data_IF_102537775849
#
_entry.id   IF_102537775849
#
_cell.length_a   1.000
_cell.length_b   1.000
_cell.length_c   1.000
_cell.angle_alpha   90.00
_cell.angle_beta   90.00
_cell.angle_gamma   90.00
#
_symmetry.space_group_name_H-M   'P 1'
#
loop_
_entity.id
_entity.type
_entity.pdbx_description
1 polymer ?
#
# COMPACT_ATOMS: atom_id res chain seq x y z
N UNK A 1 61.70 -40.70 6.70
CA UNK A 1 61.11 -40.09 8.28
C UNK A 1 61.57 -38.47 8.04
N UNK A 2 60.78 -37.32 8.10
CA UNK A 2 60.78 -36.05 8.30
C UNK A 2 62.31 -35.23 8.33
N UNK A 3 62.32 -34.34 7.70
CA UNK A 3 61.64 -33.40 7.42
C UNK A 3 62.24 -32.07 6.87
N UNK A 4 62.04 -30.92 6.38
CA UNK A 4 61.36 -29.84 5.92
C UNK A 4 62.81 -28.52 6.54
N UNK A 5 63.65 -27.81 5.29
CA UNK A 5 64.16 -27.27 5.59
C UNK A 5 64.17 -25.54 6.26
N UNK A 6 64.43 -24.78 6.69
CA UNK A 6 65.53 -23.57 6.79
C UNK A 6 64.94 -22.55 6.38
N UNK A 7 64.47 -21.41 7.43
CA UNK A 7 63.67 -19.85 7.34
C UNK A 7 64.79 -19.15 7.34
N UNK A 8 65.54 -18.28 6.94
CA UNK A 8 65.88 -17.24 7.15
C UNK A 8 66.83 -16.21 6.02
N UNK A 9 65.85 -15.10 5.46
CA UNK A 9 67.35 -14.14 4.85
C UNK A 9 66.41 -12.93 4.48
N UNK A 10 66.65 -11.74 5.42
CA UNK A 10 66.60 -10.76 5.52
C UNK A 10 66.80 -10.04 3.47
N UNK A 11 66.10 -8.98 3.52
CA UNK A 11 66.08 -7.70 2.67
C UNK A 11 65.36 -6.76 2.95
N UNK A 12 65.66 -5.19 2.87
CA UNK A 12 65.04 -4.49 3.69
C UNK A 12 65.08 -3.19 2.53
N UNK A 13 64.27 -2.57 2.80
CA UNK A 13 64.52 -0.96 1.97
C UNK A 13 64.10 -0.62 0.43
N UNK A 14 63.24 0.44 0.43
CA UNK A 14 63.11 1.83 -0.69
C UNK A 14 62.18 1.59 -1.31
N UNK A 15 61.02 3.00 -1.27
CA UNK A 15 61.43 4.06 -0.84
C UNK A 15 59.90 4.96 -1.07
N UNK A 16 59.91 5.77 -0.76
CA UNK A 16 58.68 6.65 -0.44
C UNK A 16 58.14 7.53 -1.32
N UNK A 17 57.18 8.61 -1.15
CA UNK A 17 56.44 9.61 -2.44
C UNK A 17 55.63 9.24 -2.47
N UNK A 18 53.73 9.71 -2.02
CA UNK A 18 53.91 11.19 -2.39
C UNK A 18 52.38 11.60 -1.13
N UNK A 19 53.01 12.72 -0.46
CA UNK A 19 52.01 13.57 0.22
C UNK A 19 51.25 14.40 -0.78
N UNK A 20 49.91 14.45 -0.17
CA UNK A 20 48.94 16.21 -0.18
C UNK A 20 48.12 16.43 -1.13
N UNK A 21 47.25 16.24 -1.27
CA UNK A 21 46.39 17.38 -1.94
C UNK A 21 44.97 16.37 -1.33
N UNK A 22 43.55 16.65 -0.62
CA UNK A 22 43.54 18.28 -0.39
C UNK A 22 42.43 18.35 0.98
N UNK A 23 42.79 19.24 1.70
CA UNK A 23 41.71 19.59 2.74
C UNK A 23 40.57 19.94 2.15
N UNK A 24 39.21 20.55 3.16
CA UNK A 24 37.97 21.13 2.95
C UNK A 24 37.20 20.91 2.21
N UNK A 25 36.28 19.77 3.03
CA UNK A 25 34.71 19.94 2.73
C UNK A 25 34.03 20.45 4.11
N UNK A 26 34.15 22.12 3.99
CA UNK A 26 33.41 22.21 6.07
C UNK A 26 31.78 22.31 5.64
N UNK A 27 31.47 21.15 6.06
CA UNK A 27 29.51 21.37 6.36
C UNK A 27 29.14 22.60 7.03
N UNK A 28 29.13 23.59 6.12
CA UNK A 28 28.46 24.91 6.63
C UNK A 28 26.67 24.24 6.65
N UNK A 29 25.94 24.84 7.36
CA UNK A 29 24.72 24.64 7.86
C UNK A 29 23.87 25.31 6.81
N UNK A 30 22.59 24.17 6.58
CA UNK A 30 21.75 23.99 5.13
C UNK A 30 20.98 25.73 5.75
N UNK A 31 21.10 26.77 4.73
CA UNK A 31 20.01 27.77 5.39
C UNK A 31 18.83 27.74 4.16
N UNK A 32 17.96 26.92 4.57
CA UNK A 32 16.22 27.23 3.94
C UNK A 32 15.94 28.31 3.75
N UNK A 33 16.19 28.90 2.60
CA UNK A 33 15.64 29.90 2.35
C UNK A 33 14.29 29.83 1.56
N UNK A 34 13.13 30.25 2.20
CA UNK A 34 11.36 29.89 1.62
C UNK A 34 11.48 31.11 0.27
N UNK A 35 11.73 30.52 -0.29
CA UNK A 35 11.02 31.54 -1.93
C UNK A 35 9.83 30.88 -1.90
N UNK A 36 8.99 31.64 -1.49
CA UNK A 36 7.29 31.81 -1.94
C UNK A 36 7.25 32.63 -3.43
N UNK A 37 7.28 32.04 -4.28
CA UNK A 37 6.77 32.30 -5.52
C UNK A 37 4.90 32.16 -5.63
N UNK A 38 4.50 33.75 -5.58
CA UNK A 38 3.27 34.05 -5.30
C UNK A 38 2.19 33.19 -6.59
N UNK A 39 0.91 32.60 -6.45
CA UNK A 39 0.04 32.64 -7.36
C UNK A 39 -1.01 33.25 -6.73
N UNK A 40 -1.77 34.13 -7.32
CA UNK A 40 -2.27 35.10 -6.80
C UNK A 40 -4.14 33.86 -7.22
N UNK A 41 -4.34 33.74 -6.29
CA UNK A 41 -5.88 33.09 -6.20
C UNK A 41 -6.54 34.21 -6.25
N UNK A 42 -7.78 34.23 -7.17
CA UNK A 42 -9.11 35.34 -7.06
C UNK A 42 -9.67 35.43 -5.76
N UNK A 43 -9.62 36.40 -5.17
CA UNK A 43 -10.59 36.88 -3.61
C UNK A 43 -12.10 36.65 -4.21
N UNK A 44 -12.67 36.05 -4.25
CA UNK A 44 -14.20 36.14 -4.09
C UNK A 44 -14.91 36.83 -2.90
N UNK A 45 -15.49 37.49 -3.17
CA UNK A 45 -15.75 38.85 -2.30
C UNK A 45 -17.38 38.28 -1.63
N UNK A 46 -17.21 37.70 -0.35
CA UNK A 46 -18.69 37.30 0.98
C UNK A 46 -18.73 38.99 1.15
N UNK A 47 -19.72 39.09 0.82
CA UNK A 47 -20.92 39.96 0.99
C UNK A 47 -21.41 39.51 2.34
N UNK A 48 -21.51 40.38 3.29
CA UNK A 48 -21.81 40.10 5.06
C UNK A 48 -23.17 40.21 4.65
N UNK A 49 -24.22 40.07 3.90
CA UNK A 49 -25.74 39.94 4.19
C UNK A 49 -26.46 39.09 4.35
N UNK A 50 -25.66 38.06 4.34
CA UNK A 50 -26.24 36.63 4.39
C UNK A 50 -25.88 35.96 5.84
N UNK A 51 -26.35 36.70 6.90
CA UNK A 51 -26.31 36.25 8.21
C UNK A 51 -27.51 36.46 9.16
N UNK A 52 -28.62 35.86 9.16
CA UNK A 52 -29.60 35.85 9.79
C UNK A 52 -30.35 34.55 9.79
N UNK A 53 -29.77 33.64 10.71
CA UNK A 53 -30.40 32.64 11.61
C UNK A 53 -30.60 33.59 12.74
N UNK A 54 -32.07 33.21 12.99
CA UNK A 54 -32.89 34.09 14.41
C UNK A 54 -32.22 33.20 15.47
N UNK A 55 -32.17 34.21 16.44
CA UNK A 55 -32.01 34.06 18.05
C UNK A 55 -33.56 33.92 18.43
N UNK A 56 -33.72 32.75 19.08
CA UNK A 56 -34.71 32.72 20.03
C UNK A 56 -34.23 32.83 21.26
N UNK A 57 -34.95 33.64 22.11
CA UNK A 57 -34.85 33.65 23.51
C UNK A 57 -35.35 32.71 24.45
N UNK A 58 -34.23 32.25 25.66
CA UNK A 58 -34.64 31.58 26.41
C UNK A 58 -35.37 32.30 27.36
N UNK A 59 -36.53 32.33 27.42
CA UNK A 59 -37.00 32.74 28.22
C UNK A 59 -38.51 32.51 28.94
N UNK A 60 -38.94 31.67 30.39
CA UNK A 60 -39.71 31.71 30.94
C UNK A 60 -40.79 30.54 30.36
N UNK A 61 -40.73 29.42 30.90
CA UNK A 61 -41.09 28.47 31.53
C UNK A 61 -42.32 28.80 32.84
N UNK A 62 -43.28 28.99 32.41
CA UNK A 62 -44.29 28.87 33.35
C UNK A 62 -45.50 28.51 33.04
N UNK A 63 -45.87 27.08 33.84
CA UNK A 63 -47.40 26.79 33.79
C UNK A 63 -47.70 25.56 32.86
N UNK A 64 -47.49 24.38 33.63
CA UNK A 64 -47.83 22.93 33.00
C UNK A 64 -49.44 23.01 33.83
N UNK A 65 -50.44 23.44 32.97
CA UNK A 65 -51.85 22.94 33.09
C UNK A 65 -52.75 23.13 31.98
N UNK A 66 -53.25 21.43 31.55
CA UNK A 66 -53.90 21.44 30.73
C UNK A 66 -54.45 22.44 29.71
N UNK A 67 -54.53 21.71 28.20
CA UNK A 67 -55.34 21.44 27.43
C UNK A 67 -54.74 20.63 26.29
N UNK A 68 -55.67 19.27 26.18
CA UNK A 68 -56.60 19.06 25.47
C UNK A 68 -56.41 18.78 23.71
N UNK A 69 -56.59 17.63 23.36
CA UNK A 69 -56.66 16.92 21.83
C UNK A 69 -56.89 17.85 21.19
N UNK A 70 -55.68 17.58 20.49
CA UNK A 70 -55.73 17.83 18.63
C UNK A 70 -55.63 16.72 18.12
N UNK A 71 -55.90 16.21 16.49
CA UNK A 71 -55.77 14.91 16.20
C UNK A 71 -54.42 15.21 15.14
N UNK A 72 -53.17 14.66 15.58
CA UNK A 72 -52.33 14.41 14.50
C UNK A 72 -52.71 14.54 12.83
N UNK A 73 -52.35 15.63 12.54
CA UNK A 73 -52.43 15.98 10.87
C UNK A 73 -51.94 14.25 10.05
N UNK A 74 -52.50 13.51 9.32
CA UNK A 74 -52.09 12.10 9.01
C UNK A 74 -51.28 12.76 7.73
N UNK A 75 -49.98 12.76 7.99
CA UNK A 75 -49.29 12.80 6.50
C UNK A 75 -49.21 12.35 6.09
N UNK A 76 -50.31 12.34 4.98
CA UNK A 76 -50.03 10.97 4.07
C UNK A 76 -48.46 10.35 3.50
N UNK A 77 -48.24 9.30 3.98
CA UNK A 77 -46.73 8.42 3.62
C UNK A 77 -46.64 9.27 2.39
N UNK A 78 -46.11 10.08 1.41
CA UNK A 78 -45.86 9.98 0.06
C UNK A 78 -44.90 8.73 -0.37
N UNK A 79 -45.38 8.41 -1.09
CA UNK A 79 -44.90 6.20 -1.75
C UNK A 79 -43.83 6.68 -2.67
N UNK A 80 -42.72 6.67 -1.79
CA UNK A 80 -41.62 6.77 -2.57
C UNK A 80 -41.50 6.01 -3.63
N UNK A 81 -41.69 6.17 -4.61
CA UNK A 81 -41.40 5.09 -5.41
C UNK A 81 -40.56 5.22 -6.42
N UNK A 82 -39.97 3.43 -5.98
CA UNK A 82 -38.86 3.02 -6.23
C UNK A 82 -37.95 3.58 -7.59
N UNK A 83 -37.19 4.23 -7.80
CA UNK A 83 -36.64 4.53 -8.74
C UNK A 83 -35.56 3.58 -9.57
N UNK A 84 -36.13 3.30 -10.57
CA UNK A 84 -35.76 2.28 -12.07
C UNK A 84 -34.46 1.89 -11.42
N UNK A 85 -34.00 0.92 -10.47
CA UNK A 85 -31.89 0.54 -10.78
C UNK A 85 -31.96 1.01 -12.22
N UNK A 86 -30.93 1.14 -12.08
CA UNK A 86 -30.07 1.22 -13.82
C UNK A 86 -29.91 0.33 -14.50
N UNK A 87 -29.83 -0.50 -15.23
CA UNK A 87 -29.85 -2.05 -15.37
C UNK A 87 -28.25 -2.39 -15.65
N UNK A 88 -27.47 -1.03 -15.88
CA UNK A 88 -26.01 -1.15 -15.81
C UNK A 88 -25.05 -0.60 -14.10
N UNK A 89 -26.02 -0.21 -13.19
CA UNK A 89 -25.72 -0.01 -11.89
C UNK A 89 -24.71 -0.46 -11.79
N UNK A 90 -23.46 0.03 -11.09
CA UNK A 90 -22.12 -0.45 -10.83
C UNK A 90 -22.36 -0.83 -8.91
N UNK A 91 -22.01 -1.52 -8.53
CA UNK A 91 -22.25 -2.15 -7.39
C UNK A 91 -20.48 -2.28 -6.64
N UNK A 92 -20.40 -2.14 -5.19
CA UNK A 92 -19.16 -2.78 -4.63
C UNK A 92 -19.32 -2.98 -3.41
N UNK A 93 -19.13 -3.87 -2.87
CA UNK A 93 -19.13 -4.08 -1.44
C UNK A 93 -17.80 -4.21 -0.56
N UNK A 94 -17.70 -4.31 0.37
CA UNK A 94 -16.37 -4.63 1.16
C UNK A 94 -16.81 -5.00 2.60
N UNK A 95 -16.28 -6.37 2.88
CA UNK A 95 -16.49 -7.38 4.21
C UNK A 95 -15.06 -7.58 4.59
N UNK A 96 -15.09 -7.39 5.90
CA UNK A 96 -13.50 -7.47 6.80
C UNK A 96 -13.68 -9.00 6.93
N UNK A 97 -12.64 -9.63 6.82
CA UNK A 97 -11.71 -11.00 6.90
C UNK A 97 -10.88 -11.35 7.97
N UNK A 98 -10.36 -12.66 7.87
CA UNK A 98 -9.13 -12.99 8.73
C UNK A 98 -8.01 -12.49 8.13
N UNK A 99 -7.11 -12.11 9.39
CA UNK A 99 -5.55 -11.23 8.95
C UNK A 99 -6.14 -9.73 8.36
N UNK A 100 -7.01 -9.14 8.69
CA UNK A 100 -6.99 -7.74 8.13
C UNK A 100 -6.94 -8.05 6.60
N UNK A 101 -8.13 -8.65 6.12
CA UNK A 101 -8.28 -8.81 4.76
C UNK A 101 -9.68 -8.12 4.61
N UNK A 102 -9.92 -7.81 3.30
CA UNK A 102 -11.27 -7.38 2.85
C UNK A 102 -11.71 -8.44 1.69
N UNK A 103 -13.06 -8.81 1.71
CA UNK A 103 -13.42 -9.38 0.67
C UNK A 103 -13.83 -8.28 -0.23
N UNK A 104 -13.89 -8.03 -1.31
CA UNK A 104 -14.57 -7.03 -2.00
C UNK A 104 -15.21 -7.81 -3.26
N UNK A 105 -16.32 -7.67 -3.31
CA UNK A 105 -17.21 -8.05 -4.72
C UNK A 105 -18.07 -6.73 -5.04
N UNK A 106 -17.62 -6.95 -6.62
CA UNK A 106 -17.82 -5.63 -7.95
C UNK A 106 -19.08 -6.83 -8.56
N UNK A 107 -19.97 -5.80 -8.57
CA UNK A 107 -21.14 -6.00 -9.86
C UNK A 107 -21.64 -5.35 -10.72
N UNK A 108 -20.95 -5.19 -12.32
CA UNK A 108 -20.72 -4.58 -12.80
C UNK A 108 -21.88 -5.09 -14.25
N UNK A 109 -22.41 -5.13 -14.60
CA UNK A 109 -23.55 -5.82 -15.72
C UNK A 109 -22.76 -5.42 -16.85
N UNK A 110 -23.06 -4.10 -16.75
CA UNK A 110 -22.53 -3.68 -18.21
C UNK A 110 -20.95 -3.35 -18.76
N UNK A 111 -20.08 -3.65 -17.78
CA UNK A 111 -18.73 -3.78 -17.57
C UNK A 111 -18.44 -5.44 -18.07
N UNK A 112 -19.00 -6.43 -18.75
CA UNK A 112 -17.92 -7.74 -18.71
C UNK A 112 -17.07 -7.43 -19.74
N UNK A 113 -15.86 -8.37 -18.65
CA UNK A 113 -14.67 -8.83 -19.20
C UNK A 113 -13.66 -7.11 -19.24
N UNK A 114 -14.27 -6.68 -18.34
CA UNK A 114 -13.51 -4.97 -18.77
C UNK A 114 -12.10 -5.27 -17.40
N UNK A 115 -11.57 -4.40 -17.91
CA UNK A 115 -10.63 -3.96 -17.20
C UNK A 115 -11.10 -2.87 -15.78
N UNK A 116 -10.07 -3.10 -14.37
CA UNK A 116 -10.74 -2.40 -13.33
C UNK A 116 -9.60 -1.98 -12.67
N UNK A 117 -9.53 -0.67 -12.55
CA UNK A 117 -8.34 -0.40 -11.29
C UNK A 117 -8.59 -0.53 -9.79
N UNK A 118 -8.76 -0.59 -9.35
CA UNK A 118 -8.42 -0.71 -7.73
C UNK A 118 -7.80 -0.02 -6.99
N UNK A 119 -8.64 1.12 -6.05
CA UNK A 119 -7.23 1.65 -5.33
C UNK A 119 -7.90 1.77 -3.93
N UNK A 120 -6.61 1.62 -3.23
CA UNK A 120 -6.87 1.63 -1.70
C UNK A 120 -5.66 1.67 -0.79
N UNK A 121 -5.89 3.19 -0.15
CA UNK A 121 -4.26 3.80 0.62
C UNK A 121 -3.29 3.59 0.03
N UNK A 122 -3.26 4.32 -1.10
CA UNK A 122 -1.89 4.23 -1.85
C UNK A 122 -1.99 2.86 -3.23
N UNK A 123 -2.57 1.87 -2.56
CA UNK A 123 -2.23 0.68 -3.23
C UNK A 123 -3.51 0.55 -4.56
N UNK A 124 -2.31 0.58 -5.95
CA UNK A 124 -3.23 0.58 -6.90
C UNK A 124 -2.70 -0.82 -7.66
N UNK A 125 -4.08 -1.71 -8.13
CA UNK A 125 -3.84 -2.88 -8.72
C UNK A 125 -4.72 -2.88 -9.72
N UNK A 126 -4.71 -3.89 -10.89
CA UNK A 126 -5.68 -3.68 -12.31
C UNK A 126 -6.19 -4.66 -12.64
N UNK A 127 -7.50 -5.42 -11.96
CA UNK A 127 -8.07 -6.95 -12.27
C UNK A 127 -9.14 -6.82 -13.45
N UNK A 128 -10.28 -7.65 -14.10
CA UNK A 128 -10.84 -8.01 -14.80
C UNK A 128 -12.16 -8.48 -14.43
N UNK A 129 -13.41 -7.88 -14.58
CA UNK A 129 -14.44 -8.80 -14.42
C UNK A 129 -14.44 -9.81 -15.42
N UNK A 130 -15.57 -10.52 -15.01
CA UNK A 130 -15.72 -12.00 -15.63
C UNK A 130 -17.11 -11.33 -16.49
N UNK A 131 -16.99 -12.64 -17.67
CA UNK A 131 -18.18 -12.30 -18.65
C UNK A 131 -19.54 -11.86 -18.21
N UNK A 132 -20.14 -11.71 -16.86
CA UNK A 132 -20.99 -11.57 -16.55
C UNK A 132 -20.98 -10.18 -15.56
N UNK A 133 -19.59 -9.78 -15.46
CA UNK A 133 -19.43 -8.12 -15.05
C UNK A 133 -19.58 -8.65 -13.73
N UNK A 134 -18.91 -9.48 -13.06
CA UNK A 134 -18.76 -9.45 -11.43
C UNK A 134 -16.90 -9.64 -11.72
N UNK A 135 -16.30 -9.25 -10.09
CA UNK A 135 -15.29 -9.57 -9.42
C UNK A 135 -15.22 -9.73 -7.96
N UNK A 136 -14.65 -10.54 -7.77
CA UNK A 136 -14.17 -11.33 -6.46
C UNK A 136 -12.73 -11.10 -6.36
N UNK A 137 -12.39 -10.45 -5.12
CA UNK A 137 -11.12 -10.82 -4.92
C UNK A 137 -10.90 -10.06 -2.73
N UNK A 138 -10.15 -10.98 -2.37
CA UNK A 138 -9.74 -10.46 -0.83
C UNK A 138 -8.25 -9.73 -1.06
N UNK A 139 -8.34 -8.57 -0.68
CA UNK A 139 -7.26 -7.28 -0.56
C UNK A 139 -6.92 -6.90 1.49
N UNK A 140 -5.48 -6.72 1.29
CA UNK A 140 -4.75 -6.67 2.80
C UNK A 140 -5.46 -5.37 2.47
N UNK A 141 -6.26 -4.74 3.60
CA UNK A 141 -6.28 -3.49 4.40
C UNK A 141 -4.99 -3.02 4.73
N UNK A 142 -4.71 -1.53 4.31
CA UNK A 142 -3.87 -0.82 4.41
C UNK A 142 -3.89 0.25 5.45
N UNK A 143 -5.24 0.29 6.25
CA UNK A 143 -6.33 0.93 6.96
C UNK A 143 -6.70 0.63 7.93
N UNK A 144 -7.17 1.09 8.90
CA UNK A 144 -8.44 0.46 10.07
C UNK A 144 -9.65 0.69 9.14
N UNK A 145 -9.50 2.15 8.95
CA UNK A 145 -11.15 2.57 8.18
C UNK A 145 -10.65 2.38 6.91
N UNK A 146 -10.99 1.24 6.04
CA UNK A 146 -10.30 0.74 4.43
C UNK A 146 -11.55 1.58 3.70
N UNK A 147 -11.81 2.39 2.79
CA UNK A 147 -12.24 2.69 1.47
C UNK A 147 -11.58 2.30 0.29
N UNK A 148 -12.36 1.41 -0.68
CA UNK A 148 -11.85 1.03 -1.71
C UNK A 148 -12.71 2.38 -2.84
N UNK A 149 -11.92 1.91 -3.78
CA UNK A 149 -12.29 2.47 -5.17
C UNK A 149 -12.20 1.78 -6.33
N UNK A 150 -13.44 1.54 -7.21
CA UNK A 150 -13.02 0.68 -8.62
C UNK A 150 -13.28 1.91 -9.31
N UNK A 151 -12.46 2.01 -10.34
CA UNK A 151 -11.75 2.90 -11.61
C UNK A 151 -12.34 1.69 -12.76
N UNK A 152 -13.37 1.74 -13.50
CA UNK A 152 -13.32 1.36 -14.97
C UNK A 152 -13.26 1.88 -16.16
N UNK A 153 -12.71 3.18 -15.76
CA UNK A 153 -12.38 4.86 -16.97
C UNK A 153 -13.59 5.83 -16.75
N UNK A 154 -13.84 6.44 -17.10
CA UNK A 154 -14.18 7.88 -17.76
C UNK A 154 -14.88 8.04 -15.93
N UNK A 155 -16.30 7.94 -16.31
CA UNK A 155 -17.08 8.24 -15.11
C UNK A 155 -17.70 7.15 -14.01
N UNK A 156 -17.42 6.06 -14.49
CA UNK A 156 -17.83 4.78 -14.19
C UNK A 156 -16.90 4.07 -12.84
N UNK A 157 -17.67 4.40 -12.07
CA UNK A 157 -16.42 4.41 -10.83
C UNK A 157 -17.83 3.63 -9.66
N UNK A 158 -17.16 2.94 -8.75
CA UNK A 158 -18.35 2.10 -7.90
C UNK A 158 -17.28 2.35 -6.52
N UNK A 159 -17.62 2.73 -4.82
CA UNK A 159 -16.73 2.55 -3.60
C UNK A 159 -17.27 1.87 -2.75
N UNK A 160 -16.74 1.43 -2.14
CA UNK A 160 -17.10 0.67 -0.60
C UNK A 160 -16.06 0.98 0.07
N UNK A 161 -16.75 1.26 1.44
CA UNK A 161 -16.27 1.60 2.92
C UNK A 161 -16.57 0.10 3.81
N UNK A 162 -15.15 -0.10 5.16
CA UNK A 162 -15.92 -1.07 5.75
C UNK A 162 -14.52 -1.08 6.61
N UNK A 163 -14.99 -1.12 8.34
CA UNK A 163 -13.79 -0.84 9.38
C UNK A 163 -13.18 -2.11 9.54
N UNK A 164 -12.11 -2.61 9.81
CA UNK A 164 -10.75 -3.22 9.91
C UNK A 164 -10.18 -2.78 10.71
N UNK A 165 -10.81 -3.36 12.18
CA UNK A 165 -10.13 -3.09 13.64
C UNK A 165 -9.23 -4.23 14.08
N UNK A 166 -8.91 -4.83 13.30
CA UNK A 166 -7.88 -5.98 13.32
C UNK A 166 -7.10 -5.47 12.74
N UNK A 167 -6.51 -4.33 12.06
CA UNK A 167 -6.12 -3.92 11.11
C UNK A 167 -4.17 -3.49 11.71
N UNK A 168 -4.57 -2.70 13.21
CA UNK A 168 -3.50 -2.36 13.70
C UNK A 168 -2.65 -4.10 14.40
N UNK A 169 -3.18 -5.01 13.86
CA UNK A 169 -2.23 -6.41 14.74
C UNK A 169 -1.16 -7.03 13.29
N UNK A 170 -1.32 -5.93 12.61
CA UNK A 170 -0.12 -6.27 11.55
C UNK A 170 0.41 -5.44 10.49
N UNK A 171 1.62 -5.68 10.40
CA UNK A 171 2.33 -4.80 9.65
C UNK A 171 2.78 -4.79 7.97
N UNK A 172 2.26 -4.40 7.31
CA UNK A 172 2.96 -4.32 5.73
C UNK A 172 3.67 -3.95 4.84
N UNK A 173 3.64 -4.51 4.21
CA UNK A 173 4.87 -3.78 3.23
C UNK A 173 4.57 -4.06 1.54
N UNK A 174 4.64 -2.92 0.94
CA UNK A 174 3.79 -3.21 -0.60
C UNK A 174 4.63 -3.08 -1.16
N UNK A 175 5.12 -3.80 -2.30
CA UNK A 175 5.96 -3.18 -4.23
C UNK A 175 4.54 -3.10 -4.61
N UNK A 176 4.75 -2.43 -5.36
CA UNK A 176 3.55 -2.05 -6.67
C UNK A 176 4.42 -1.51 -8.06
N UNK A 177 3.86 -1.95 -9.20
CA UNK A 177 4.55 -1.73 -10.35
C UNK A 177 3.82 -1.77 -11.55
N UNK A 178 3.83 -0.66 -12.62
CA UNK A 178 3.24 -1.01 -13.90
C UNK A 178 3.67 -1.83 -15.29
N UNK A 179 3.23 -3.03 -16.28
CA UNK A 179 3.23 -3.73 -16.60
C UNK A 179 4.32 -5.05 -16.49
N UNK A 180 5.32 -5.24 -17.05
CA UNK A 180 5.99 -6.64 -17.21
C UNK A 180 7.64 -6.08 -16.82
N UNK A 181 8.07 -6.23 -15.55
CA UNK A 181 8.91 -5.90 -14.68
C UNK A 181 10.00 -7.17 -14.04
N UNK A 182 8.86 -8.07 -13.44
CA UNK A 182 9.77 -9.58 -13.05
C UNK A 182 9.58 -8.59 -11.20
N UNK A 183 9.35 -7.58 -11.05
CA UNK A 183 9.69 -7.33 -9.78
C UNK A 183 9.10 -8.12 -8.70
N UNK A 184 9.59 -8.68 -7.36
CA UNK A 184 8.98 -9.56 -6.46
C UNK A 184 9.75 -9.29 -5.04
N UNK A 185 8.59 -8.94 -4.32
CA UNK A 185 8.93 -9.15 -2.98
C UNK A 185 9.45 -10.18 -1.93
N UNK A 186 10.39 -10.04 -1.87
CA UNK A 186 11.01 -11.04 -0.72
C UNK A 186 10.99 -10.54 0.69
N UNK A 187 10.89 -11.45 2.06
CA UNK A 187 10.39 -11.35 3.19
C UNK A 187 10.94 -12.28 3.55
N UNK A 188 12.46 -12.18 4.77
CA UNK A 188 13.01 -13.39 5.07
C UNK A 188 12.80 -13.06 6.64
N UNK A 189 12.09 -13.83 7.24
CA UNK A 189 11.72 -13.56 9.06
C UNK A 189 12.56 -14.76 9.59
N UNK A 190 13.04 -13.95 10.58
CA UNK A 190 14.00 -13.80 11.55
C UNK A 190 15.34 -14.28 10.81
N UNK A 191 15.56 -13.30 10.01
CA UNK A 191 16.95 -13.65 9.66
C UNK A 191 17.06 -14.93 8.93
N UNK A 192 16.19 -15.38 8.31
CA UNK A 192 16.52 -17.37 7.61
C UNK A 192 17.26 -17.05 6.46
N UNK A 193 18.03 -17.76 5.72
CA UNK A 193 18.53 -18.48 5.25
C UNK A 193 17.65 -18.01 4.28
N UNK A 194 18.34 -17.74 3.04
CA UNK A 194 17.39 -17.47 1.09
C UNK A 194 16.46 -18.74 1.08
N UNK A 195 16.95 -19.77 1.00
CA UNK A 195 15.98 -20.96 0.61
C UNK A 195 15.60 -21.81 2.04
N UNK A 196 15.44 -20.97 3.43
CA UNK A 196 14.96 -21.48 4.44
C UNK A 196 13.76 -21.10 4.54
N UNK A 197 13.23 -21.93 5.19
CA UNK A 197 11.59 -22.36 5.14
C UNK A 197 11.05 -20.87 5.91
N UNK A 198 11.25 -19.80 6.53
CA UNK A 198 11.44 -18.52 6.68
C UNK A 198 11.74 -17.50 5.55
N UNK A 199 11.75 -17.74 4.65
CA UNK A 199 11.89 -16.99 3.63
C UNK A 199 10.11 -16.76 2.72
N UNK A 200 9.61 -15.61 2.96
CA UNK A 200 8.43 -15.66 2.27
C UNK A 200 8.79 -14.69 0.97
N UNK A 201 8.06 -15.21 -0.40
CA UNK A 201 8.30 -14.28 -1.64
C UNK A 201 6.92 -15.24 -2.51
N UNK A 202 6.83 -14.51 -3.85
CA UNK A 202 5.85 -15.14 -4.56
C UNK A 202 5.96 -16.60 -4.74
N UNK A 203 6.40 -17.19 -4.71
CA UNK A 203 6.64 -18.43 -5.20
C UNK A 203 7.33 -19.63 -3.16
N UNK A 204 6.95 -18.98 -2.99
CA UNK A 204 6.58 -19.62 -1.01
C UNK A 204 6.01 -19.00 -0.46
N UNK A 205 4.75 -18.16 -1.25
CA UNK A 205 3.94 -17.30 -0.19
C UNK A 205 3.00 -18.53 0.78
N UNK A 206 2.88 -17.88 2.08
CA UNK A 206 1.85 -18.76 2.83
C UNK A 206 0.51 -18.09 2.85
N UNK A 207 -0.46 -18.77 3.44
CA UNK A 207 -1.51 -18.55 3.17
C UNK A 207 -2.30 -17.05 4.56
N UNK A 208 -3.37 -16.72 4.51
CA UNK A 208 -4.15 -16.19 5.25
C UNK A 208 -4.28 -16.57 6.61
N UNK A 209 -4.28 -18.15 7.02
CA UNK A 209 -4.15 -18.38 8.05
C UNK A 209 -2.47 -18.67 8.60
N UNK A 210 -1.85 -18.47 8.25
CA UNK A 210 -0.51 -18.45 8.98
C UNK A 210 -0.30 -17.26 9.65
N UNK A 211 -0.90 -15.96 9.11
CA UNK A 211 -0.78 -14.98 9.06
C UNK A 211 -1.72 -14.26 10.71
N UNK A 212 -3.09 -14.74 10.53
CA UNK A 212 -4.18 -15.00 11.56
C UNK A 212 -4.29 -15.81 12.53
N UNK A 213 -2.74 -17.06 12.86
CA UNK A 213 -2.24 -17.27 13.85
C UNK A 213 -0.59 -16.74 14.28
N UNK A 214 -0.49 -15.87 13.90
CA UNK A 214 0.56 -15.74 14.50
C UNK A 214 1.61 -16.28 14.14
N UNK A 215 1.69 -17.26 13.57
CA UNK A 215 2.72 -18.14 13.36
C UNK A 215 4.09 -17.62 12.43
N UNK A 216 3.64 -16.26 11.69
CA UNK A 216 4.58 -16.37 10.17
C UNK A 216 3.66 -15.18 9.76
N UNK A 217 4.76 -14.27 8.64
CA UNK A 217 4.00 -13.59 7.39
C UNK A 217 3.08 -14.69 6.78
N UNK A 218 2.57 -13.68 5.50
CA UNK A 218 2.07 -14.45 4.77
C UNK A 218 1.90 -12.99 3.22
N UNK A 219 2.39 -13.96 2.12
CA UNK A 219 2.19 -12.76 0.58
C UNK A 219 1.10 -12.90 -0.65
N UNK A 220 0.45 -11.63 -0.71
CA UNK A 220 -0.92 -11.99 -1.50
C UNK A 220 -0.20 -11.18 -2.85
N UNK A 221 0.02 -11.45 -4.16
CA UNK A 221 -0.01 -10.79 -5.39
C UNK A 221 -1.50 -10.26 -5.75
N UNK A 222 -1.84 -9.22 -6.41
CA UNK A 222 -2.84 -8.69 -6.94
C UNK A 222 -2.58 -8.06 -8.40
N UNK A 223 -3.73 -7.86 -8.96
CA UNK A 223 -3.70 -7.13 -10.11
C UNK A 223 -3.27 -8.79 -11.43
N UNK A 224 -4.09 -8.36 -12.52
CA UNK A 224 -3.85 -9.45 -13.61
C UNK A 224 -2.50 -9.18 -14.89
N UNK A 225 -1.62 -9.78 -14.87
CA UNK A 225 -0.69 -9.38 -15.77
C UNK A 225 -0.72 -10.00 -17.57
N UNK A 226 -1.87 -10.22 -17.20
CA UNK A 226 -2.28 -10.20 -18.83
C UNK A 226 -2.60 -9.17 -19.47
N UNK A 227 -3.67 -8.48 -18.41
CA UNK A 227 -3.72 -6.93 -19.07
C UNK A 227 -3.07 -6.08 -19.77
N UNK A 228 -3.34 -5.00 -20.70
CA UNK A 228 -2.40 -3.77 -21.21
C UNK A 228 -2.00 -2.89 -20.51
N UNK A 229 -1.12 -2.71 -20.29
CA UNK A 229 -0.63 -2.16 -18.85
C UNK A 229 -1.11 -2.12 -17.71
N UNK A 230 -1.22 -3.13 -17.07
CA UNK A 230 -1.61 -4.05 -15.39
C UNK A 230 -0.88 -3.13 -14.43
N UNK A 231 -1.67 -2.62 -13.63
CA UNK A 231 -1.06 -2.43 -12.42
C UNK A 231 -1.19 -3.36 -11.22
N UNK A 232 0.03 -3.63 -11.20
CA UNK A 232 0.44 -5.21 -10.37
C UNK A 232 0.82 -4.49 -8.59
N UNK A 233 0.51 -5.72 -7.92
CA UNK A 233 1.10 -5.12 -6.16
C UNK A 233 1.14 -6.72 -5.83
N UNK A 234 2.16 -6.60 -4.76
CA UNK A 234 2.92 -7.43 -3.99
C UNK A 234 2.45 -6.85 -2.41
N UNK A 235 1.89 -7.74 -1.94
CA UNK A 235 1.57 -7.39 -0.35
C UNK A 235 1.76 -8.48 0.51
N UNK A 236 2.90 -8.25 1.46
CA UNK A 236 3.58 -8.43 2.56
C UNK A 236 2.86 -8.67 4.08
N UNK A 237 2.24 -9.33 4.75
CA UNK A 237 1.67 -9.06 5.85
C UNK A 237 2.47 -9.79 7.27
N UNK A 238 2.39 -9.03 8.04
CA UNK A 238 3.30 -9.77 8.94
C UNK A 238 2.10 -9.39 10.13
N UNK A 239 1.92 -10.43 11.51
CA UNK A 239 0.97 -10.41 12.75
C UNK A 239 2.12 -9.45 14.03
N UNK A 240 2.62 -8.38 13.82
CA UNK A 240 3.52 -7.97 14.73
C UNK A 240 2.81 -7.53 15.89
N UNK A 241 1.73 -8.05 16.36
CA UNK A 241 1.64 -7.65 17.36
C UNK A 241 0.79 -9.21 18.43
N UNK A 242 1.28 -10.00 17.23
CA UNK A 242 0.58 -11.24 17.90
C UNK A 242 1.26 -12.41 17.30
N UNK A 243 2.45 -12.34 17.02
CA UNK A 243 3.39 -13.11 16.66
C UNK A 243 4.10 -14.13 17.88
N UNK A 244 4.04 -15.18 17.62
CA UNK A 244 4.55 -16.45 18.47
C UNK A 244 6.13 -16.00 18.80
N UNK A 245 6.64 -15.20 18.12
CA UNK A 245 8.51 -15.23 18.09
C UNK A 245 8.67 -13.81 17.45
N UNK A 246 9.45 -13.34 18.15
CA UNK A 246 10.17 -11.92 17.91
C UNK A 246 11.44 -12.00 17.08
N UNK A 247 11.80 -11.43 16.51
CA UNK A 247 12.79 -10.88 15.89
C UNK A 247 12.82 -9.77 14.40
N UNK A 248 13.60 -9.94 13.45
CA UNK A 248 13.58 -9.05 12.03
C UNK A 248 13.12 -9.88 11.17
N UNK A 249 12.27 -9.12 10.14
CA UNK A 249 11.73 -9.86 9.11
C UNK A 249 12.66 -8.96 8.26
N UNK A 250 13.66 -9.25 7.42
CA UNK A 250 14.46 -8.91 6.34
C UNK A 250 13.55 -8.79 4.89
N UNK A 251 13.64 -7.61 4.48
CA UNK A 251 12.60 -6.81 3.29
C UNK A 251 13.85 -6.76 2.19
N UNK A 252 13.69 -6.97 0.91
CA UNK A 252 14.06 -6.74 -0.06
C UNK A 252 12.87 -6.79 -1.23
N UNK A 253 13.21 -6.14 -2.52
CA UNK A 253 12.50 -6.22 -3.68
C UNK A 253 13.65 -6.77 -4.76
N UNK A 254 13.39 -7.27 -5.17
CA UNK A 254 13.85 -8.51 -6.32
C UNK A 254 13.20 -8.47 -7.57
N UNK A 255 14.31 -8.19 -8.70
CA UNK A 255 13.69 -8.51 -9.86
C UNK A 255 14.86 -9.74 -10.91
N UNK A 256 14.61 -10.53 -11.79
CA UNK A 256 15.07 -11.10 -12.70
C UNK A 256 15.14 -10.36 -13.88
N UNK A 257 16.45 -10.60 -14.71
CA UNK A 257 16.93 -9.60 -15.70
C UNK A 257 15.91 -10.69 -16.80
N UNK A 258 15.08 -10.32 -17.40
CA UNK A 258 14.42 -11.12 -18.66
C UNK A 258 14.63 -10.07 -19.83
N UNK A 259 14.07 -11.07 -21.15
CA UNK A 259 14.26 -9.99 -22.38
C UNK A 259 13.03 -9.41 -22.37
N UNK A 260 12.16 -9.28 -21.06
CA UNK A 260 11.19 -8.44 -21.54
C UNK A 260 11.49 -7.26 -21.01
N UNK A 261 11.89 -7.23 -19.67
CA UNK A 261 12.55 -5.66 -18.88
C UNK A 261 13.63 -5.15 -19.08
N UNK A 262 14.59 -5.81 -20.02
CA UNK A 262 16.25 -5.24 -19.70
C UNK A 262 16.36 -3.86 -20.82
N UNK A 263 17.40 -2.93 -20.40
CA UNK A 263 18.21 -1.81 -20.65
C UNK A 263 16.27 -0.87 -20.33
N UNK A 264 15.64 -0.87 -19.66
CA UNK A 264 14.43 -0.13 -19.45
C UNK A 264 14.55 -0.03 -17.77
N UNK A 265 14.17 1.05 -17.57
CA UNK A 265 13.70 1.61 -15.88
C UNK A 265 12.36 1.09 -15.89
N UNK A 266 12.06 0.32 -14.84
CA UNK A 266 10.82 0.48 -14.26
C UNK A 266 10.24 1.12 -13.19
N UNK A 267 9.17 2.07 -13.25
CA UNK A 267 8.61 2.91 -12.09
C UNK A 267 8.12 1.20 -11.29
N UNK A 268 8.29 1.74 -10.05
CA UNK A 268 8.19 0.82 -8.74
C UNK A 268 7.68 1.64 -7.30
N UNK A 269 6.45 1.88 -7.03
CA UNK A 269 6.10 2.11 -5.82
C UNK A 269 6.09 1.36 -4.39
N UNK A 270 6.69 2.01 -3.44
CA UNK A 270 6.99 1.13 -2.03
C UNK A 270 5.74 1.50 -1.04
N UNK A 271 4.93 0.76 -0.42
CA UNK A 271 4.52 1.33 0.80
C UNK A 271 4.08 0.72 2.15
N UNK A 272 4.04 1.09 3.25
CA UNK A 272 4.71 0.73 4.32
C UNK A 272 3.52 0.82 5.62
N UNK A 273 3.19 -0.12 6.27
CA UNK A 273 2.36 0.20 7.76
C UNK A 273 2.86 -0.72 8.59
N UNK A 274 2.41 0.02 10.18
CA UNK A 274 3.21 -0.14 11.04
C UNK A 274 1.97 -0.60 12.05
N UNK A 275 0.62 -0.75 11.62
CA UNK A 275 -0.50 -1.53 11.83
C UNK A 275 -1.24 0.30 12.61
N UNK A 276 -0.63 1.28 12.27
CA UNK A 276 -1.27 2.81 12.29
C UNK A 276 -1.81 2.74 10.37
N UNK A 277 -2.48 4.00 10.47
CA UNK A 277 -3.42 4.51 9.24
C UNK A 277 -2.62 5.53 8.49
N UNK A 278 -1.57 5.65 9.05
CA UNK A 278 -0.28 5.88 8.13
C UNK A 278 0.43 5.57 7.01
N UNK A 279 0.38 5.37 5.97
CA UNK A 279 0.86 4.86 5.01
C UNK A 279 1.95 5.77 4.71
N UNK A 280 3.24 5.03 4.79
CA UNK A 280 5.03 5.49 3.73
C UNK A 280 4.48 5.21 2.73
N UNK A 281 4.57 6.28 1.87
CA UNK A 281 5.03 5.63 0.04
C UNK A 281 6.09 6.30 -0.07
N UNK A 282 6.93 5.43 -0.93
CA UNK A 282 8.13 5.68 -1.58
C UNK A 282 8.13 5.26 -2.91
N UNK A 283 8.71 6.50 -3.96
CA UNK A 283 8.74 6.14 -5.73
C UNK A 283 10.46 5.25 -5.77
N UNK A 284 10.21 4.56 -6.35
CA UNK A 284 11.51 3.68 -6.66
C UNK A 284 11.73 4.11 -8.29
N UNK A 285 13.13 4.41 -8.97
CA UNK A 285 13.12 3.98 -10.07
C UNK A 285 14.36 2.78 -10.15
N UNK A 286 14.00 2.06 -10.80
CA UNK A 286 14.83 0.78 -11.07
C UNK A 286 15.43 0.57 -12.48
N UNK A 287 16.71 0.89 -12.52
CA UNK A 287 17.36 0.74 -13.65
C UNK A 287 17.54 -0.56 -13.93
N UNK A 288 16.80 -1.58 -15.10
CA UNK A 288 17.28 -2.73 -15.32
C UNK A 288 18.47 -2.87 -15.85
N UNK A 289 19.41 -3.70 -16.20
CA UNK A 289 21.08 -3.70 -17.07
C UNK A 289 20.60 -4.09 -18.48
N UNK A 290 21.63 -3.89 -19.21
CA UNK A 290 21.93 -4.16 -20.61
C UNK A 290 20.84 -5.80 -20.95
N UNK A 291 20.94 -6.21 -22.15
CA UNK A 291 19.69 -7.57 -22.16
C UNK A 291 20.97 -8.87 -22.37
N UNK A 292 22.48 -8.11 -22.01
CA UNK A 292 23.09 -9.36 -21.71
C UNK A 292 23.56 -9.58 -20.48
N UNK A 293 23.05 -9.20 -19.52
CA UNK A 293 22.14 -9.73 -18.28
C UNK A 293 21.22 -10.35 -17.78
N UNK A 294 20.35 -10.89 -18.89
CA UNK A 294 19.58 -11.68 -18.70
C UNK A 294 19.58 -12.94 -18.08
N UNK A 295 18.87 -13.33 -17.13
CA UNK A 295 19.25 -14.37 -16.27
C UNK A 295 19.76 -13.88 -15.00
N UNK A 296 20.38 -12.39 -14.86
CA UNK A 296 20.85 -11.96 -13.34
C UNK A 296 19.66 -11.41 -12.17
N UNK A 297 20.10 -11.14 -11.50
CA UNK A 297 19.22 -10.88 -10.73
C UNK A 297 19.50 -9.59 -9.65
N UNK A 298 18.53 -8.34 -9.80
CA UNK A 298 18.48 -7.25 -8.80
C UNK A 298 17.96 -7.10 -8.05
N UNK A 299 18.87 -6.59 -6.73
CA UNK A 299 18.58 -7.45 -4.94
C UNK A 299 18.76 -5.41 -4.71
N UNK A 300 17.41 -4.92 -4.77
CA UNK A 300 17.13 -3.84 -4.10
C UNK A 300 16.99 -3.77 -2.44
N UNK A 301 18.31 -3.94 -1.41
CA UNK A 301 18.08 -3.47 -0.43
C UNK A 301 18.05 -2.17 -0.03
N UNK A 302 17.48 -2.09 1.29
CA UNK A 302 17.10 -0.91 1.77
C UNK A 302 16.53 0.01 1.20
N UNK A 303 15.56 0.01 0.06
CA UNK A 303 14.33 0.68 -0.34
C UNK A 303 12.96 -0.02 0.30
N UNK A 304 12.97 -0.80 1.81
CA UNK A 304 11.95 -1.05 2.77
C UNK A 304 12.78 -0.75 3.89
N UNK A 305 11.87 -0.55 4.80
CA UNK A 305 12.68 -0.93 6.50
C UNK A 305 12.20 -2.31 6.89
N UNK A 306 12.94 -2.79 7.53
CA UNK A 306 12.84 -4.11 7.79
C UNK A 306 12.08 -3.91 9.24
N UNK A 307 10.82 -5.17 9.34
CA UNK A 307 10.01 -5.32 10.39
C UNK A 307 10.85 -5.72 11.79
N UNK A 308 10.67 -4.82 12.76
CA UNK A 308 10.86 -5.49 14.16
C UNK A 308 10.24 -5.89 14.91
N UNK A 309 9.86 -6.70 14.89
CA UNK A 309 9.05 -7.85 15.67
C UNK A 309 9.30 -8.14 17.05
N UNK A 310 8.12 -7.53 17.71
CA UNK A 310 8.82 -7.79 19.76
C UNK A 310 7.88 -8.98 19.85
N UNK A 311 8.71 -9.87 20.62
CA UNK A 311 7.17 -10.77 21.39
C UNK A 311 6.44 -10.45 22.59
N UNK A 312 5.79 -10.55 23.08
CA UNK A 312 4.90 -10.57 24.15
C UNK A 312 5.54 -11.87 24.97
#
# INVERSE_FOLDING_TARGET
MKGSTSRYMFAAALGAVALGIGGAMQYGPIKMASAASGHDTPNLPIDPEYVHLAAIPLEVIHDVTELSSQPEPMVKSSRVMAQPTSECEIKMTAEPAAAAMVSVSISAPCQVSAPVTIHHNGLMFTEATDDRGMLKLDIPALAENALFMADFGGNDVAVAATDVSSFIFYDRAVVQWQGQSDLELHAREFSADYTGPGHVWRNAARSTNTAATGTGGMLVQLGNPNLPHARLAEVYTYPSLTSEKAGDVLLSVEAAVTTANCAKDVNAQILQTNGSDRVRVQDVLISVPECDAVGELLVLQNVLDDLKIASR
#
